data_IF_917037088998
#
_entry.id   IF_917037088998
#
_cell.length_a   1.000
_cell.length_b   1.000
_cell.length_c   1.000
_cell.angle_alpha   90.00
_cell.angle_beta   90.00
_cell.angle_gamma   90.00
#
_symmetry.space_group_name_H-M   'P 1'
#
loop_
_entity.id
_entity.type
_entity.pdbx_description
1 polymer ?
#
# COMPACT_ATOMS: atom_id res chain seq x y z
N UNK A 1 -11.76 -11.37 16.51
CA UNK A 1 -12.43 -11.13 15.60
C UNK A 1 -13.43 -10.31 15.07
N UNK A 2 -14.72 -10.43 15.92
CA UNK A 2 -15.86 -10.11 16.00
C UNK A 2 -15.89 -8.37 15.30
N UNK A 3 -15.17 -7.52 15.74
CA UNK A 3 -14.45 -6.27 15.72
C UNK A 3 -13.89 -5.87 14.65
N UNK A 4 -13.05 -6.95 14.29
CA UNK A 4 -12.07 -6.07 13.08
C UNK A 4 -11.85 -7.20 11.89
N UNK A 5 -12.63 -8.75 12.08
CA UNK A 5 -12.80 -9.57 11.00
C UNK A 5 -14.12 -9.83 10.50
N UNK A 6 -15.21 -9.52 11.26
CA UNK A 6 -16.36 -9.45 10.87
C UNK A 6 -17.04 -7.86 10.89
N UNK A 7 -16.20 -7.08 11.10
CA UNK A 7 -16.99 -5.46 11.37
C UNK A 7 -18.09 -5.54 12.32
N UNK A 8 -18.33 -6.28 13.45
CA UNK A 8 -19.13 -5.96 14.26
C UNK A 8 -18.82 -4.96 15.22
N UNK A 9 -19.59 -3.77 15.20
CA UNK A 9 -19.36 -2.45 16.48
C UNK A 9 -19.31 -2.96 17.84
N UNK A 10 -18.71 -2.75 18.96
CA UNK A 10 -19.05 -3.33 20.00
C UNK A 10 -20.65 -3.27 20.55
N UNK A 11 -21.70 -2.31 20.16
CA UNK A 11 -23.22 -2.33 20.51
C UNK A 11 -23.90 -2.81 20.05
N UNK A 12 -23.23 -3.73 18.86
CA UNK A 12 -24.14 -4.77 18.26
C UNK A 12 -23.66 -6.11 18.66
N UNK A 13 -22.35 -6.11 19.26
CA UNK A 13 -22.18 -7.23 19.84
C UNK A 13 -22.81 -7.48 21.14
N UNK A 14 -23.19 -6.74 21.84
CA UNK A 14 -23.98 -6.16 23.21
C UNK A 14 -25.27 -6.41 22.79
N UNK A 15 -26.09 -6.08 21.79
CA UNK A 15 -27.01 -6.66 21.35
C UNK A 15 -27.07 -8.07 21.18
N UNK A 16 -26.51 -8.98 20.61
CA UNK A 16 -26.28 -9.87 20.48
C UNK A 16 -26.08 -10.99 21.78
N UNK A 17 -25.17 -10.08 22.69
CA UNK A 17 -25.26 -11.13 23.38
C UNK A 17 -26.56 -10.88 24.85
N UNK A 18 -26.89 -10.35 24.91
CA UNK A 18 -28.40 -10.09 25.32
C UNK A 18 -29.74 -10.48 24.70
N UNK A 19 -29.54 -10.87 23.77
CA UNK A 19 -30.34 -11.45 22.93
C UNK A 19 -30.29 -13.11 23.61
N UNK A 20 -28.86 -13.36 23.88
CA UNK A 20 -28.18 -14.96 24.69
C UNK A 20 -28.42 -14.95 26.05
N UNK A 21 -29.06 -13.80 26.60
CA UNK A 21 -29.45 -13.54 27.64
C UNK A 21 -28.17 -13.31 28.49
N UNK A 22 -27.14 -12.41 28.57
CA UNK A 22 -26.45 -11.71 29.26
C UNK A 22 -26.81 -10.16 28.93
N UNK A 23 -27.11 -10.15 30.00
CA UNK A 23 -27.94 -8.77 30.48
C UNK A 23 -27.06 -7.74 30.96
N UNK A 24 -26.19 -8.41 31.83
CA UNK A 24 -24.78 -7.12 32.34
C UNK A 24 -23.86 -6.84 31.48
N UNK A 25 -23.37 -6.99 31.16
CA UNK A 25 -22.45 -6.59 29.61
C UNK A 25 -22.48 -5.16 29.02
N UNK A 26 -21.73 -4.36 29.34
CA UNK A 26 -21.62 -2.89 28.57
C UNK A 26 -20.21 -2.77 27.72
N UNK A 27 -20.74 -1.55 26.73
CA UNK A 27 -19.29 -1.70 26.03
C UNK A 27 -18.32 -1.23 27.04
N UNK A 28 -18.07 -0.74 27.66
CA UNK A 28 -17.04 -0.45 28.64
C UNK A 28 -16.79 -1.61 28.92
N UNK A 29 -17.03 -2.43 29.49
CA UNK A 29 -16.21 -4.11 29.88
C UNK A 29 -16.16 -4.90 28.83
N UNK A 30 -17.03 -4.74 27.23
CA UNK A 30 -16.06 -5.33 26.43
C UNK A 30 -14.67 -4.89 26.06
N UNK A 31 -14.82 -3.22 25.74
CA UNK A 31 -13.62 -2.50 25.58
C UNK A 31 -12.18 -2.80 26.49
N UNK A 32 -12.63 -2.54 27.58
CA UNK A 32 -11.39 -3.02 28.86
C UNK A 32 -11.42 -4.75 28.37
N UNK A 33 -11.65 -5.24 28.44
CA UNK A 33 -11.30 -6.40 27.94
C UNK A 33 -10.33 -6.64 26.41
N UNK A 34 -11.03 -5.96 25.43
CA UNK A 34 -10.38 -5.64 24.15
C UNK A 34 -8.93 -5.05 24.64
N UNK A 35 -8.68 -3.73 25.48
CA UNK A 35 -7.32 -3.33 25.31
C UNK A 35 -6.78 -4.12 26.08
N UNK A 36 -7.09 -4.78 27.53
CA UNK A 36 -6.17 -6.09 28.11
C UNK A 36 -5.73 -6.68 26.81
N UNK A 37 -6.50 -7.41 26.22
CA UNK A 37 -6.06 -8.37 24.85
C UNK A 37 -5.31 -7.72 23.90
N UNK A 38 -5.59 -6.88 23.64
CA UNK A 38 -4.12 -5.84 22.69
C UNK A 38 -2.67 -6.00 23.12
N UNK A 39 -2.98 -5.78 24.98
CA UNK A 39 -1.48 -5.27 25.65
C UNK A 39 -0.73 -6.68 25.38
N UNK A 40 -1.86 -7.56 25.77
CA UNK A 40 -0.90 -9.28 26.21
C UNK A 40 -0.81 -9.91 24.67
N UNK A 41 -1.31 -9.26 23.37
CA UNK A 41 -0.55 -9.54 22.06
C UNK A 41 0.85 -8.55 21.38
N UNK A 42 0.84 -7.59 22.04
CA UNK A 42 1.82 -6.36 22.04
C UNK A 42 2.95 -7.40 21.54
N UNK A 43 3.69 -7.93 22.37
CA UNK A 43 5.11 -8.74 22.17
C UNK A 43 4.97 -9.61 20.75
N UNK A 44 3.72 -10.22 20.28
CA UNK A 44 3.43 -10.81 19.09
C UNK A 44 3.43 -9.83 17.88
N UNK A 45 3.21 -8.66 18.06
CA UNK A 45 3.13 -7.40 16.86
C UNK A 45 4.21 -6.94 16.77
N UNK A 46 5.50 -6.51 17.62
CA UNK A 46 6.77 -6.55 17.56
C UNK A 46 7.74 -7.35 16.89
N UNK A 47 7.15 -8.57 17.11
CA UNK A 47 7.88 -9.76 16.88
C UNK A 47 7.53 -9.75 15.09
N UNK A 48 6.13 -9.40 14.36
CA UNK A 48 5.58 -9.22 13.26
C UNK A 48 6.37 -8.41 12.94
N UNK A 49 6.50 -7.43 13.31
CA UNK A 49 7.16 -5.99 12.67
C UNK A 49 8.43 -6.35 11.97
N UNK A 50 8.78 -7.05 13.42
CA UNK A 50 10.84 -7.41 12.88
C UNK A 50 10.61 -8.40 11.96
N UNK A 51 9.63 -9.74 12.11
CA UNK A 51 9.56 -10.60 10.41
C UNK A 51 9.11 -10.14 9.22
N UNK A 52 8.23 -8.86 9.17
CA UNK A 52 7.96 -7.99 7.93
C UNK A 52 9.02 -7.66 7.66
N UNK A 53 10.30 -6.60 8.45
CA UNK A 53 10.94 -5.81 7.64
C UNK A 53 12.45 -6.98 7.80
N UNK A 54 12.75 -7.69 7.95
CA UNK A 54 13.42 -9.01 7.91
C UNK A 54 13.54 -9.22 6.49
N UNK A 55 12.60 -9.13 5.75
CA UNK A 55 12.73 -9.40 4.35
C UNK A 55 13.17 -8.42 3.78
N UNK A 56 13.77 -8.93 2.61
CA UNK A 56 14.36 -8.03 1.78
C UNK A 56 13.73 -7.51 0.29
N UNK A 57 12.26 -7.44 0.67
CA UNK A 57 11.05 -7.32 -0.25
C UNK A 57 9.70 -6.63 0.31
N UNK A 58 9.08 -5.68 0.58
CA UNK A 58 7.98 -5.49 1.50
C UNK A 58 7.27 -4.52 -0.13
N UNK A 59 6.23 -4.37 0.11
CA UNK A 59 4.96 -3.27 -0.39
C UNK A 59 4.65 -2.19 0.87
N UNK A 60 4.23 -1.09 0.76
CA UNK A 60 3.83 -0.63 1.49
C UNK A 60 2.59 0.71 0.87
N UNK A 61 1.75 0.20 2.13
CA UNK A 61 0.28 1.54 1.47
C UNK A 61 -0.03 2.17 2.53
N UNK A 62 -0.84 3.74 2.38
CA UNK A 62 -1.25 3.83 3.75
C UNK A 62 -2.61 4.39 3.09
N UNK A 63 -3.67 4.13 4.41
CA UNK A 63 -5.07 4.62 4.47
C UNK A 63 -5.36 5.58 5.27
N UNK A 64 -6.55 5.89 5.16
CA UNK A 64 -7.51 7.39 6.22
C UNK A 64 -8.06 6.66 6.51
N UNK A 65 -7.75 6.98 8.25
CA UNK A 65 -8.96 6.46 9.45
C UNK A 65 -9.29 7.46 10.03
N UNK A 66 -10.77 7.90 9.87
CA UNK A 66 -11.00 9.43 10.50
C UNK A 66 -11.11 9.09 12.32
N UNK A 67 -10.54 10.11 12.87
CA UNK A 67 -10.69 10.26 14.35
C UNK A 67 -11.41 11.29 15.19
N UNK A 68 -12.39 11.08 15.86
CA UNK A 68 -12.87 12.24 16.30
C UNK A 68 -11.98 13.29 17.30
N UNK A 69 -12.08 14.30 16.74
CA UNK A 69 -11.48 15.73 16.97
C UNK A 69 -12.23 16.65 18.06
N UNK A 70 -12.64 16.39 19.25
CA UNK A 70 -13.50 16.69 20.16
C UNK A 70 -13.37 18.30 20.63
N UNK A 71 -12.04 19.09 19.98
CA UNK A 71 -12.03 20.36 20.21
C UNK A 71 -12.92 21.02 19.12
N UNK A 72 -12.62 20.37 17.76
CA UNK A 72 -12.66 21.17 16.58
C UNK A 72 -14.27 20.46 16.02
N UNK A 73 -14.94 19.82 17.00
CA UNK A 73 -16.61 19.06 17.30
C UNK A 73 -16.30 18.62 15.69
N UNK A 74 -15.58 17.82 14.87
CA UNK A 74 -15.66 17.14 13.99
C UNK A 74 -14.50 15.72 13.86
N UNK A 75 -14.51 14.93 12.63
CA UNK A 75 -13.71 13.92 12.76
C UNK A 75 -12.17 14.56 11.75
N UNK A 76 -11.16 14.30 12.30
CA UNK A 76 -10.07 14.43 11.56
C UNK A 76 -10.15 13.22 10.58
N UNK A 77 -8.55 13.59 9.88
CA UNK A 77 -8.32 12.67 8.53
C UNK A 77 -6.83 11.96 8.72
N UNK A 78 -6.92 11.07 9.56
CA UNK A 78 -5.67 10.26 10.28
C UNK A 78 -5.02 9.30 9.16
N UNK A 79 -3.86 8.86 9.58
CA UNK A 79 -3.58 8.01 8.21
C UNK A 79 -3.33 6.69 8.90
N UNK A 80 -2.90 5.68 8.80
CA UNK A 80 -2.85 4.26 8.87
C UNK A 80 -1.99 3.57 8.04
N UNK A 81 -0.41 3.44 8.21
CA UNK A 81 0.45 2.73 7.32
C UNK A 81 0.37 1.45 7.85
N UNK A 82 0.30 0.71 6.60
CA UNK A 82 0.48 -0.44 6.07
C UNK A 82 1.62 -1.30 5.37
N UNK A 83 2.73 -2.17 6.29
CA UNK A 83 3.99 -2.44 5.38
C UNK A 83 3.49 -4.50 5.57
N UNK A 84 3.71 -4.65 4.34
CA UNK A 84 3.43 -6.48 3.71
C UNK A 84 5.01 -6.52 3.38
N UNK A 85 5.47 -7.84 3.78
CA UNK A 85 6.47 -8.76 2.88
C UNK A 85 5.50 -9.42 2.11
N UNK A 86 6.34 -9.64 0.56
CA UNK A 86 5.65 -10.24 -0.50
C UNK A 86 6.06 -11.74 -0.52
N UNK A 87 6.76 -12.33 -0.13
CA UNK A 87 7.90 -13.45 -0.18
C UNK A 87 6.57 -14.34 1.30
N UNK A 88 6.92 -13.51 2.56
CA UNK A 88 6.22 -14.38 3.48
C UNK A 88 4.85 -14.07 3.46
N UNK A 89 4.08 -13.39 2.81
CA UNK A 89 3.24 -12.81 3.32
C UNK A 89 2.57 -12.43 4.11
N UNK A 90 3.37 -11.54 5.10
CA UNK A 90 3.14 -11.04 6.24
C UNK A 90 2.67 -9.69 5.87
N UNK A 91 2.06 -9.43 7.12
CA UNK A 91 1.70 -7.59 7.31
C UNK A 91 1.12 -7.15 8.35
N UNK A 92 1.50 -5.92 8.61
CA UNK A 92 1.66 -5.48 9.53
C UNK A 92 0.85 -3.87 9.13
N UNK A 93 -0.25 -3.45 10.28
CA UNK A 93 -0.27 -1.72 10.15
C UNK A 93 0.14 -0.93 11.09
N UNK A 94 0.62 0.08 11.10
CA UNK A 94 1.45 1.34 11.73
C UNK A 94 0.19 2.10 12.01
N UNK A 95 0.03 3.14 12.84
CA UNK A 95 -0.22 4.14 13.42
C UNK A 95 0.36 4.75 14.13
N UNK A 96 1.05 6.43 13.85
CA UNK A 96 1.74 6.86 14.08
C UNK A 96 0.96 8.50 14.34
N UNK A 97 -0.04 8.75 15.20
CA UNK A 97 -0.27 10.12 15.36
C UNK A 97 -1.45 10.19 15.04
N UNK A 98 -1.40 9.99 13.51
CA UNK A 98 -2.22 10.16 12.26
C UNK A 98 -1.67 10.68 11.29
N UNK A 99 0.38 10.79 11.17
CA UNK A 99 0.86 11.53 10.27
C UNK A 99 0.65 10.47 9.37
N UNK A 100 0.74 11.34 7.91
CA UNK A 100 1.03 10.79 6.35
C UNK A 100 2.00 11.02 6.03
N UNK A 101 3.16 12.07 7.25
CA UNK A 101 4.61 12.17 6.85
C UNK A 101 5.77 11.32 6.51
N UNK A 102 6.42 11.14 5.49
CA UNK A 102 7.14 9.95 4.77
C UNK A 102 8.33 8.98 6.45
N UNK A 103 8.44 10.27 7.32
CA UNK A 103 9.17 10.05 8.50
C UNK A 103 8.83 8.76 9.00
N UNK A 104 7.36 8.80 9.34
CA UNK A 104 7.18 7.91 9.75
C UNK A 104 7.50 6.33 9.15
N UNK A 105 7.49 6.22 8.05
CA UNK A 105 7.87 4.66 7.21
C UNK A 105 9.40 4.65 7.55
N UNK A 106 9.97 5.99 7.10
CA UNK A 106 11.26 6.27 7.45
C UNK A 106 12.01 5.44 8.61
N UNK A 107 11.40 5.89 9.62
CA UNK A 107 11.42 5.71 11.29
C UNK A 107 11.43 3.90 11.28
N UNK A 108 10.02 3.48 10.86
CA UNK A 108 10.36 1.70 10.83
C UNK A 108 11.21 1.25 10.13
N UNK A 109 11.55 1.83 8.93
CA UNK A 109 12.39 0.93 8.56
C UNK A 109 13.94 1.06 9.30
N UNK A 110 14.18 2.15 9.43
CA UNK A 110 15.39 2.74 10.05
C UNK A 110 15.25 1.87 11.42
N UNK A 111 14.64 1.72 12.14
CA UNK A 111 13.93 0.81 14.08
C UNK A 111 14.68 -0.99 13.24
N UNK A 112 13.56 -1.27 12.40
CA UNK A 112 14.19 -2.84 11.98
C UNK A 112 15.72 -2.54 11.26
N UNK A 113 16.41 -1.74 10.68
CA UNK A 113 17.59 -1.79 9.77
C UNK A 113 17.22 -2.30 8.34
N UNK A 114 16.34 -2.18 7.96
CA UNK A 114 15.64 -2.35 6.73
C UNK A 114 16.20 -2.37 5.41
N UNK A 115 16.70 -3.31 4.61
CA UNK A 115 17.24 -2.93 3.47
C UNK A 115 16.46 -3.85 2.51
N UNK A 116 16.70 -3.59 1.51
CA UNK A 116 16.14 -4.30 0.14
C UNK A 116 15.02 -3.42 -0.93
N UNK A 117 14.17 -3.60 -1.19
CA UNK A 117 13.38 -3.46 -1.87
C UNK A 117 11.86 -3.22 -1.50
N UNK A 118 11.27 -1.78 -1.11
CA UNK A 118 10.10 -0.84 -1.00
C UNK A 118 9.35 -0.83 -1.88
N UNK A 119 8.39 -1.28 -2.41
CA UNK A 119 7.44 -1.27 -3.01
C UNK A 119 6.15 -0.38 -3.01
N UNK A 120 5.77 0.90 -3.09
CA UNK A 120 4.61 1.89 -2.99
C UNK A 120 4.19 2.08 -4.28
N UNK A 121 3.01 3.16 -4.26
CA UNK A 121 2.73 4.07 -5.00
C UNK A 121 3.16 5.63 -5.47
N UNK A 122 2.70 6.33 -5.68
CA UNK A 122 4.15 7.50 -6.14
C UNK A 122 3.63 8.38 -5.12
N UNK A 123 3.29 8.55 -4.11
CA UNK A 123 3.66 9.68 -2.77
C UNK A 123 4.52 9.67 -2.52
N UNK A 124 4.81 11.49 -2.65
CA UNK A 124 6.28 12.18 -2.86
C UNK A 124 6.90 11.66 -1.38
N UNK A 125 6.23 11.36 0.03
CA UNK A 125 6.75 11.28 1.00
C UNK A 125 7.50 10.14 1.20
N UNK A 126 7.63 9.32 -0.15
CA UNK A 126 8.17 7.50 -0.12
C UNK A 126 9.70 8.09 -0.29
N UNK A 127 9.66 9.06 -1.70
CA UNK A 127 10.83 9.85 -2.68
C UNK A 127 11.67 10.64 -1.66
N UNK A 128 10.81 11.32 -0.83
CA UNK A 128 11.69 12.02 0.46
C UNK A 128 12.82 11.29 1.36
N UNK A 129 11.84 10.50 2.37
CA UNK A 129 12.03 9.42 3.50
C UNK A 129 13.26 8.87 3.08
N UNK A 130 13.56 8.03 1.77
CA UNK A 130 14.43 7.65 1.55
C UNK A 130 15.59 7.76 0.54
N UNK A 131 15.54 8.93 0.10
CA UNK A 131 16.20 9.81 -0.96
C UNK A 131 18.02 9.67 -0.27
N UNK A 132 18.06 9.88 0.86
CA UNK A 132 19.54 9.66 1.78
C UNK A 132 20.11 8.33 1.98
N UNK A 133 18.90 7.10 1.48
CA UNK A 133 19.39 6.03 2.03
C UNK A 133 19.71 5.26 1.20
N UNK A 134 20.64 4.42 0.52
CA UNK A 134 21.11 3.86 -0.15
C UNK A 134 20.57 2.64 -0.09
N UNK A 135 20.43 1.97 1.16
CA UNK A 135 20.17 0.75 1.17
C UNK A 135 18.48 0.27 0.76
N UNK A 136 18.21 1.20 0.89
CA UNK A 136 16.19 0.77 0.43
C UNK A 136 16.28 1.53 -0.83
N UNK A 137 15.99 0.54 -1.93
CA UNK A 137 15.63 0.59 -3.22
C UNK A 137 14.20 1.07 -3.50
N UNK A 138 13.29 2.02 -3.85
CA UNK A 138 11.75 2.34 -3.92
C UNK A 138 11.85 1.63 -5.11
N UNK A 139 10.32 1.00 -5.28
CA UNK A 139 9.97 0.64 -6.34
C UNK A 139 8.41 1.31 -6.70
N UNK A 140 8.30 1.64 -8.32
CA UNK A 140 6.64 1.64 -8.14
C UNK A 140 5.75 1.32 -8.52
N UNK A 141 4.37 1.67 -8.58
CA UNK A 141 3.49 0.51 -9.38
C UNK A 141 2.71 1.09 -10.53
N UNK A 142 2.84 0.34 -11.73
CA UNK A 142 2.30 0.55 -12.86
C UNK A 142 0.89 0.67 -13.15
N UNK A 143 0.44 0.00 -11.99
CA UNK A 143 -1.61 0.25 -12.13
C UNK A 143 -1.81 2.08 -12.12
N UNK A 144 -0.68 2.32 -11.40
CA UNK A 144 -1.28 3.74 -11.09
C UNK A 144 -0.72 4.58 -12.19
N UNK A 145 0.48 4.70 -13.06
CA UNK A 145 0.62 4.78 -14.00
C UNK A 145 -0.19 4.92 -15.16
N UNK A 146 -0.84 3.78 -15.34
CA UNK A 146 -2.14 3.21 -16.30
C UNK A 146 -2.86 4.18 -15.69
N UNK A 147 -3.05 4.23 -14.42
CA UNK A 147 -4.72 4.93 -14.01
C UNK A 147 -4.73 6.57 -14.48
N UNK A 148 -3.21 7.30 -14.84
CA UNK A 148 -3.33 8.58 -15.38
C UNK A 148 -3.34 8.91 -16.39
N UNK A 149 -2.62 7.81 -17.45
CA UNK A 149 -3.18 7.56 -19.17
C UNK A 149 -4.73 7.17 -19.38
N UNK A 150 -5.11 6.52 -18.74
CA UNK A 150 -6.77 6.14 -18.44
C UNK A 150 -7.21 7.47 -18.10
N UNK A 151 -7.01 8.17 -17.84
CA UNK A 151 -7.50 9.82 -17.55
C UNK A 151 -7.40 10.93 -18.35
N UNK A 152 -6.35 10.48 -19.26
CA UNK A 152 -5.95 11.39 -20.50
C UNK A 152 -6.74 10.91 -21.91
N UNK A 153 -7.64 9.66 -21.65
CA UNK A 153 -8.16 9.18 -22.91
C UNK A 153 -9.06 10.23 -23.56
N UNK A 154 -9.56 10.84 -22.58
CA UNK A 154 -10.52 11.66 -23.21
C UNK A 154 -10.32 13.07 -24.00
N UNK A 155 -9.10 13.69 -23.82
CA UNK A 155 -8.35 14.55 -24.04
C UNK A 155 -7.48 14.24 -25.12
N UNK A 156 -6.69 12.97 -24.91
CA UNK A 156 -5.84 13.06 -26.29
C UNK A 156 -5.22 11.32 -26.01
N UNK A 157 -6.76 10.77 -27.12
CA UNK A 157 -6.65 9.21 -27.05
C UNK A 157 -5.49 8.70 -27.55
N UNK A 158 -4.89 9.26 -28.69
CA UNK A 158 -4.04 8.38 -29.37
C UNK A 158 -2.62 7.99 -28.41
N UNK A 159 -2.32 9.39 -27.88
CA UNK A 159 -1.01 9.16 -27.16
C UNK A 159 -1.38 8.31 -25.42
N UNK A 160 -2.91 8.27 -25.06
CA UNK A 160 -2.81 7.41 -24.21
C UNK A 160 -2.76 6.08 -24.28
N UNK A 161 -3.72 6.41 -25.24
CA UNK A 161 -3.85 4.70 -26.34
C UNK A 161 -2.01 3.96 -26.40
N UNK A 162 -1.31 4.49 -26.61
CA UNK A 162 -0.17 4.08 -27.07
C UNK A 162 1.00 3.82 -25.60
N UNK A 163 0.63 4.69 -24.98
CA UNK A 163 0.91 3.66 -23.05
C UNK A 163 0.35 2.80 -22.92
N UNK A 164 -1.55 3.24 -22.85
CA UNK A 164 -1.88 1.86 -22.32
C UNK A 164 -1.65 0.82 -22.99
N UNK A 165 -1.07 0.62 -24.21
CA UNK A 165 -0.44 -0.66 -25.26
C UNK A 165 0.30 -1.00 -25.11
N UNK A 166 1.64 -0.23 -24.33
CA UNK A 166 2.91 -0.79 -24.20
C UNK A 166 2.71 -1.72 -22.80
N UNK A 167 1.92 -0.78 -21.56
CA UNK A 167 1.77 -1.32 -20.26
C UNK A 167 1.05 -2.73 -20.63
N UNK A 168 0.20 -2.67 -20.81
CA UNK A 168 -0.49 -4.34 -21.94
C UNK A 168 0.42 -5.36 -22.21
N UNK A 169 1.14 -4.90 -22.76
CA UNK A 169 2.00 -5.87 -23.32
C UNK A 169 2.93 -6.58 -22.38
N UNK A 170 3.29 -5.80 -21.35
CA UNK A 170 4.23 -5.82 -20.13
C UNK A 170 3.20 -7.07 -19.65
N UNK A 171 1.99 -6.28 -18.80
CA UNK A 171 1.51 -7.36 -18.39
C UNK A 171 0.83 -8.98 -19.19
N UNK A 172 0.51 -9.15 -20.55
CA UNK A 172 0.83 -9.99 -21.39
C UNK A 172 2.11 -10.96 -20.94
N UNK A 173 3.42 -10.41 -21.05
CA UNK A 173 4.21 -11.08 -20.49
C UNK A 173 4.77 -11.51 -19.31
N UNK A 174 4.22 -11.03 -18.29
CA UNK A 174 3.96 -11.83 -16.72
C UNK A 174 3.13 -12.45 -17.23
N UNK A 175 2.09 -12.57 -17.33
CA UNK A 175 1.15 -13.52 -17.53
C UNK A 175 1.39 -14.73 -17.73
N UNK A 176 2.19 -14.81 -19.26
CA UNK A 176 2.93 -15.76 -19.29
C UNK A 176 3.55 -16.88 -18.64
N UNK A 177 4.59 -15.66 -17.57
CA UNK A 177 5.20 -16.43 -16.87
C UNK A 177 4.82 -17.21 -16.33
N UNK A 178 3.47 -16.42 -15.45
CA UNK A 178 2.48 -17.04 -14.03
C UNK A 178 2.00 -18.54 -14.75
N UNK A 179 1.39 -18.19 -16.02
CA UNK A 179 0.63 -19.68 -17.22
C UNK A 179 1.89 -20.45 -17.10
N UNK A 180 2.87 -20.38 -17.39
CA UNK A 180 3.82 -22.03 -17.86
C UNK A 180 4.71 -21.96 -16.43
N UNK A 181 4.41 -21.15 -15.07
CA UNK A 181 5.25 -21.85 -14.18
C UNK A 181 6.87 -21.70 -14.15
N UNK A 182 6.97 -20.26 -14.49
CA UNK A 182 8.53 -20.09 -14.46
C UNK A 182 9.41 -19.53 -13.49
N UNK A 183 9.84 -20.11 -12.82
CA UNK A 183 11.18 -19.99 -12.03
C UNK A 183 11.14 -18.00 -11.73
N UNK A 184 11.61 -17.33 -10.61
CA UNK A 184 12.47 -16.04 -10.64
C UNK A 184 13.29 -15.50 -11.35
N UNK A 185 14.59 -16.20 -11.61
CA UNK A 185 15.54 -16.67 -12.84
C UNK A 185 15.14 -16.47 -14.00
N UNK A 186 14.17 -17.59 -14.35
CA UNK A 186 13.49 -17.48 -15.85
C UNK A 186 13.04 -16.55 -16.02
N UNK A 187 11.82 -15.90 -15.03
CA UNK A 187 11.06 -14.61 -15.51
C UNK A 187 12.43 -13.50 -15.37
N UNK A 188 13.00 -13.34 -14.86
CA UNK A 188 14.10 -12.15 -14.80
C UNK A 188 14.18 -12.38 -16.27
N UNK A 189 14.87 -13.52 -16.69
CA UNK A 189 15.70 -13.44 -18.15
C UNK A 189 14.13 -12.74 -19.25
N UNK A 190 13.59 -13.74 -18.98
CA UNK A 190 12.15 -13.14 -20.08
C UNK A 190 11.76 -11.80 -19.75
N UNK A 191 12.04 -10.91 -18.85
CA UNK A 191 11.79 -10.21 -18.68
C UNK A 191 13.03 -9.00 -19.40
N UNK A 192 13.99 -9.35 -19.10
CA UNK A 192 15.42 -8.65 -20.10
C UNK A 192 15.65 -8.54 -21.26
N UNK A 193 14.98 -10.44 -21.95
CA UNK A 193 14.17 -10.12 -23.74
C UNK A 193 13.42 -9.32 -23.85
N UNK A 194 12.28 -9.82 -23.45
CA UNK A 194 10.58 -9.25 -24.11
C UNK A 194 10.03 -7.78 -23.58
N UNK A 195 10.55 -7.59 -22.40
CA UNK A 195 10.01 -6.36 -21.55
C UNK A 195 10.72 -5.48 -21.48
N UNK A 196 12.38 -5.19 -21.20
CA UNK A 196 13.42 -4.37 -21.32
C UNK A 196 13.14 -3.47 -22.64
N UNK A 197 13.04 -3.89 -23.68
CA UNK A 197 13.10 -2.90 -25.21
C UNK A 197 11.92 -2.06 -25.03
N UNK A 198 10.63 -2.61 -24.57
CA UNK A 198 9.12 -2.33 -24.27
C UNK A 198 9.79 -0.77 -23.42
N UNK A 199 10.35 -1.19 -22.21
CA UNK A 199 10.47 -0.37 -21.03
C UNK A 199 11.53 0.92 -21.61
N UNK A 200 12.51 0.47 -22.12
CA UNK A 200 13.47 1.62 -22.93
C UNK A 200 12.72 2.53 -23.73
N UNK A 201 11.77 1.72 -24.72
CA UNK A 201 11.57 2.46 -26.20
C UNK A 201 9.99 3.51 -25.17
N UNK A 202 9.90 2.57 -24.56
CA UNK A 202 8.81 3.93 -23.39
C UNK A 202 9.40 5.56 -22.93
N UNK A 203 10.92 5.14 -22.36
CA UNK A 203 11.44 5.99 -21.75
C UNK A 203 11.63 6.89 -22.60
N UNK A 204 12.38 6.52 -23.73
CA UNK A 204 12.79 7.58 -24.94
C UNK A 204 11.14 8.29 -25.65
N UNK A 205 10.19 7.84 -25.70
CA UNK A 205 8.99 8.16 -26.48
C UNK A 205 8.85 9.13 -25.26
N UNK A 206 8.67 9.16 -23.93
CA UNK A 206 8.35 10.01 -22.85
C UNK A 206 9.15 11.33 -23.00
N UNK A 207 10.35 11.23 -23.30
CA UNK A 207 11.67 12.27 -23.56
C UNK A 207 11.53 12.88 -24.66
N UNK A 208 10.82 12.54 -25.74
CA UNK A 208 10.50 12.95 -26.69
C UNK A 208 9.15 14.10 -26.99
N UNK A 209 8.20 12.61 -26.43
CA UNK A 209 6.40 13.34 -27.28
C UNK A 209 6.29 13.77 -25.88
N UNK A 210 6.80 14.00 -24.15
CA UNK A 210 6.85 15.12 -23.18
C UNK A 210 6.48 16.43 -23.17
N UNK A 211 7.67 16.80 -24.01
CA UNK A 211 7.73 18.35 -24.28
C UNK A 211 7.14 19.05 -24.83
N UNK A 212 6.35 18.40 -25.66
CA UNK A 212 5.16 18.45 -26.75
C UNK A 212 3.78 18.90 -25.95
N UNK A 213 3.74 18.44 -24.66
CA UNK A 213 2.21 18.64 -24.31
C UNK A 213 2.22 19.49 -22.46
N UNK A 214 1.68 20.77 -22.80
CA UNK A 214 1.53 21.29 -21.21
C UNK A 214 1.50 20.86 -20.19
N UNK A 215 2.52 20.79 -19.15
CA UNK A 215 2.74 20.40 -17.49
C UNK A 215 1.00 20.20 -17.04
N UNK A 216 0.18 21.04 -17.15
CA UNK A 216 -1.08 20.78 -16.90
C UNK A 216 -2.31 20.32 -17.46
N UNK A 217 -1.71 19.73 -19.21
CA UNK A 217 -2.38 19.02 -19.43
C UNK A 217 -3.04 17.61 -18.88
N UNK A 218 -3.78 16.70 -18.73
CA UNK A 218 -3.65 15.21 -18.34
C UNK A 218 -2.78 14.48 -18.96
N UNK A 219 -2.73 14.29 -20.44
CA UNK A 219 -1.62 13.44 -21.10
C UNK A 219 -0.07 13.93 -20.67
N UNK A 220 -0.10 15.19 -20.46
CA UNK A 220 1.19 16.25 -19.55
C UNK A 220 1.81 15.48 -18.52
N UNK A 221 0.51 15.97 -17.48
CA UNK A 221 0.57 14.98 -16.30
C UNK A 221 0.87 13.30 -15.95
N UNK A 222 0.20 12.99 -16.90
CA UNK A 222 -0.02 11.45 -17.42
C UNK A 222 1.97 11.10 -17.40
N UNK A 223 2.33 11.80 -18.68
CA UNK A 223 3.88 11.27 -18.61
C UNK A 223 4.84 11.57 -17.75
N UNK A 224 4.61 13.28 -17.32
CA UNK A 224 5.79 13.20 -16.41
C UNK A 224 5.51 12.70 -14.77
N UNK A 225 3.97 12.22 -14.69
CA UNK A 225 3.74 10.84 -13.34
C UNK A 225 4.66 10.07 -14.17
N UNK A 226 4.69 9.27 -15.01
CA UNK A 226 4.97 8.03 -15.35
C UNK A 226 6.48 8.17 -15.75
N UNK A 227 7.46 9.50 -16.05
CA UNK A 227 8.28 9.73 -16.52
C UNK A 227 9.54 9.71 -15.07
N UNK A 228 8.91 10.52 -14.29
CA UNK A 228 10.02 10.71 -13.06
C UNK A 228 9.69 9.38 -11.96
N UNK A 229 8.77 8.33 -12.37
CA UNK A 229 9.08 7.17 -11.80
C UNK A 229 9.23 6.20 -12.45
N UNK A 230 10.11 5.99 -13.97
CA UNK A 230 10.06 5.02 -14.45
C UNK A 230 11.76 4.26 -14.64
N UNK A 231 12.55 4.74 -13.52
CA UNK A 231 13.51 4.39 -13.26
C UNK A 231 13.29 3.55 -12.43
N UNK A 232 12.55 3.69 -11.55
CA UNK A 232 12.14 2.60 -10.49
C UNK A 232 11.44 1.85 -10.72
N UNK A 233 10.72 1.87 -11.81
CA UNK A 233 9.62 0.71 -12.57
C UNK A 233 11.01 -0.32 -13.29
N UNK A 234 12.28 0.06 -14.01
CA UNK A 234 13.30 -0.42 -14.86
C UNK A 234 13.15 -1.52 -13.07
N UNK A 235 13.90 -1.34 -12.18
CA UNK A 235 13.82 -1.95 -11.53
C UNK A 235 13.63 -3.93 -10.97
N UNK A 236 11.91 -3.69 -11.64
CA UNK A 236 11.68 -4.84 -11.76
C UNK A 236 11.77 -5.94 -12.79
N UNK A 237 12.84 -5.16 -13.83
CA UNK A 237 13.55 -6.35 -14.48
C UNK A 237 14.60 -7.17 -13.81
N UNK A 238 15.58 -6.51 -12.88
CA UNK A 238 16.48 -6.96 -12.40
C UNK A 238 16.55 -8.46 -11.53
N UNK A 239 14.93 -8.67 -11.15
CA UNK A 239 14.88 -9.50 -9.94
C UNK A 239 13.28 -9.92 -10.55
N UNK A 240 13.26 -11.34 -10.55
CA UNK A 240 12.09 -11.51 -11.21
C UNK A 240 10.91 -12.43 -9.83
N UNK A 241 11.53 -11.53 -8.58
CA UNK A 241 10.33 -11.54 -7.80
C UNK A 241 9.82 -10.33 -7.56
N UNK A 242 10.08 -9.41 -8.47
CA UNK A 242 9.44 -7.77 -8.16
C UNK A 242 8.04 -7.93 -8.74
N UNK A 243 7.26 -7.56 -8.29
CA UNK A 243 6.21 -7.35 -8.93
C UNK A 243 5.64 -5.69 -9.40
N UNK A 244 5.23 -5.57 -10.66
CA UNK A 244 4.75 -4.70 -11.26
C UNK A 244 4.09 -3.80 -10.91
N UNK A 245 3.17 -3.93 -9.91
CA UNK A 245 1.93 -3.05 -8.73
C UNK A 245 2.25 -3.40 -7.23
N UNK A 246 1.23 -2.79 -6.65
CA UNK A 246 1.36 -2.96 -5.29
C UNK A 246 -0.27 -3.40 -4.91
N UNK A 247 -0.96 -4.59 -6.05
CA UNK A 247 -2.06 -4.80 -5.54
C UNK A 247 -2.63 -6.00 -4.54
N UNK A 248 -0.89 -6.28 -3.97
CA UNK A 248 -1.24 -7.41 -2.64
C UNK A 248 -1.30 -5.85 -1.30
N UNK A 249 -0.31 -4.95 -1.55
CA UNK A 249 -1.02 -3.90 -0.55
C UNK A 249 -2.20 -3.09 -0.46
N UNK A 250 -2.57 -3.48 -1.46
CA UNK A 250 -4.22 -2.47 -1.65
C UNK A 250 -5.13 -3.63 -1.31
N UNK A 251 -4.73 -4.95 -1.54
CA UNK A 251 -6.05 -5.99 -0.96
C UNK A 251 -5.54 -6.08 0.45
N UNK A 252 -4.46 -6.08 1.25
CA UNK A 252 -4.26 -6.07 2.75
C UNK A 252 -5.20 -4.98 3.66
N UNK A 253 -5.36 -3.67 2.94
CA UNK A 253 -6.20 -2.69 3.20
C UNK A 253 -7.45 -2.57 3.50
N UNK A 254 -7.88 -3.58 2.21
CA UNK A 254 -9.35 -3.60 1.93
C UNK A 254 -10.55 -3.89 3.16
N UNK A 255 -10.52 -4.79 3.83
CA UNK A 255 -10.61 -5.21 5.28
C UNK A 255 -11.11 -3.84 6.15
N UNK A 256 -9.60 -2.80 6.35
CA UNK A 256 -10.01 -1.81 7.07
C UNK A 256 -10.64 -1.03 6.62
N UNK A 257 -10.92 -0.58 5.34
CA UNK A 257 -11.91 0.42 4.22
C UNK A 257 -13.68 -0.14 4.58
N UNK A 258 -13.73 -1.66 4.71
CA UNK A 258 -15.27 -2.05 4.88
C UNK A 258 -15.24 -1.70 6.23
N UNK A 259 -14.51 -1.82 7.56
CA UNK A 259 -14.42 -1.28 8.67
C UNK A 259 -14.71 -0.30 8.65
N UNK A 260 -14.19 0.78 7.91
CA UNK A 260 -15.04 2.33 8.24
C UNK A 260 -16.28 2.20 7.68
N UNK A 261 -16.50 1.65 6.99
CA UNK A 261 -17.84 1.63 6.87
C UNK A 261 -18.97 1.21 7.83
N UNK A 262 -18.46 0.57 8.55
CA UNK A 262 -19.18 -0.44 9.84
C UNK A 262 -19.45 0.83 11.13
N UNK A 263 -17.84 1.05 11.07
CA UNK A 263 -17.99 2.23 12.66
C UNK A 263 -17.85 3.34 12.57
N UNK A 264 -17.68 3.70 11.22
CA UNK A 264 -17.32 5.15 10.65
C UNK A 264 -16.27 6.19 10.87
N UNK A 265 -15.34 5.90 12.25
CA UNK A 265 -14.44 6.30 12.38
C UNK A 265 -14.06 6.19 13.90
N UNK A 266 -13.18 6.61 14.38
CA UNK A 266 -12.28 5.54 15.48
C UNK A 266 -12.53 7.22 16.58
N UNK A 267 -12.65 6.61 17.97
CA UNK A 267 -13.51 7.73 19.18
C UNK A 267 -12.20 8.58 19.73
N UNK A 268 -11.06 8.23 19.26
CA UNK A 268 -9.97 9.24 19.98
C UNK A 268 -8.71 8.39 18.83
N UNK A 269 -7.32 8.79 19.04
CA UNK A 269 -5.94 8.17 18.83
C UNK A 269 -5.87 6.65 19.70
N UNK A 270 -6.29 6.67 20.40
CA UNK A 270 -5.89 5.08 21.21
C UNK A 270 -6.44 4.67 20.65
N UNK A 271 -7.54 4.81 20.08
CA UNK A 271 -8.87 3.71 19.32
C UNK A 271 -7.97 3.56 18.20
N UNK A 272 -7.21 4.17 17.56
CA UNK A 272 -6.36 3.82 16.32
C UNK A 272 -4.76 2.79 16.52
N UNK A 273 -4.55 2.95 17.75
CA UNK A 273 -3.89 2.49 18.28
C UNK A 273 -3.85 0.51 18.28
N UNK A 274 -4.91 0.34 18.31
CA UNK A 274 -5.53 -0.77 18.38
C UNK A 274 -5.91 -1.43 17.27
N UNK A 275 -5.62 -0.99 15.73
CA UNK A 275 -5.04 -1.53 14.54
C UNK A 275 -3.75 -2.07 14.67
N UNK A 276 -3.47 -1.33 14.98
CA UNK A 276 -1.68 -1.93 14.96
C UNK A 276 -1.15 -3.35 15.82
N UNK A 277 -2.34 -3.66 16.65
CA UNK A 277 -2.47 -4.59 17.23
C UNK A 277 -2.42 -6.38 16.15
N UNK A 278 -2.02 -7.29 16.28
CA UNK A 278 -1.73 -8.46 15.28
C UNK A 278 -3.37 -8.83 15.08
N UNK A 279 -3.74 -8.58 14.01
CA UNK A 279 -5.20 -9.28 13.50
C UNK A 279 -4.87 -10.97 12.89
N UNK A 280 -5.62 -12.03 13.07
CA UNK A 280 -5.14 -13.53 12.77
C UNK A 280 -5.92 -12.59 11.15
#
# INVERSE_FOLDING_TARGET
LQKYEYHVPFYRQIQQYRHLGMKGLTESTLDGWFKKTVELLKPLYEELEREVFSCDYVQADETTVPVINREKHRADKEYLWMVRSVMEKLAIFHYDGGSRAGAVIESLANQYNFKGYLQCDGFAGYETAFKANPDVRLLNCLVHIRRHFEQALDENREMAQHALTQIQYIYKIERQCDETGLSYDERRLKRQELARPIMEAMKVWMETEGIKYSPGSQIGKAITYAYTRWDNMMECLEDGRLLWDNNLAENVIRPITLGRKNYLFCGNHEACLLYTSPSP
#
